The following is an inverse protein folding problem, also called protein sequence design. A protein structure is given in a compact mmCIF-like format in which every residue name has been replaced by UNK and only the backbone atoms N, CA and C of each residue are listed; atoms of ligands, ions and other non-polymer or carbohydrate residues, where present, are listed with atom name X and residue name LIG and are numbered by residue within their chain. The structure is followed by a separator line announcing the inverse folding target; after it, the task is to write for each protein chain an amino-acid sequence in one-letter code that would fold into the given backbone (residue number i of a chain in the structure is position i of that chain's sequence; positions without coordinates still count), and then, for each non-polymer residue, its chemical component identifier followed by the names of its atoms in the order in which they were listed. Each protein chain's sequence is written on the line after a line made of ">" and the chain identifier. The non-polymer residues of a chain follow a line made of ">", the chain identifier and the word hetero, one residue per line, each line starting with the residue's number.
data_IF_899537661339
#
_entry.id   IF_899537661339
#
_cell.length_a   1.000
_cell.length_b   1.000
_cell.length_c   1.000
_cell.angle_alpha   90.00
_cell.angle_beta   90.00
_cell.angle_gamma   90.00
#
_symmetry.space_group_name_H-M   'P 1'
#
loop_
_entity.id
_entity.type
_entity.pdbx_description
1 polymer ?
#
# COMPACT_ATOMS: atom_id res chain seq x y z
N UNK A 1 -58.99 6.31 41.42
CA UNK A 1 -59.07 4.62 41.38
C UNK A 1 -57.75 4.31 41.47
N UNK A 2 -57.84 3.28 42.78
CA UNK A 2 -57.91 2.09 43.01
C UNK A 2 -57.04 1.02 42.03
N UNK A 3 -55.64 0.57 42.32
CA UNK A 3 -55.52 -0.51 42.64
C UNK A 3 -55.09 -2.05 41.18
N UNK A 4 -53.81 -2.25 41.27
CA UNK A 4 -53.18 -3.38 41.42
C UNK A 4 -52.96 -4.12 40.21
N UNK A 5 -51.53 -4.28 39.66
CA UNK A 5 -50.80 -5.42 39.65
C UNK A 5 -51.77 -6.43 38.56
N UNK A 6 -50.81 -7.15 37.34
CA UNK A 6 -50.58 -8.82 37.71
C UNK A 6 -49.00 -8.83 36.65
N UNK A 7 -47.96 -9.27 37.33
CA UNK A 7 -47.21 -9.75 36.50
C UNK A 7 -47.67 -11.23 35.81
N UNK A 8 -46.90 -11.29 34.88
CA UNK A 8 -46.75 -13.15 33.94
C UNK A 8 -45.78 -12.61 32.92
N UNK A 9 -44.62 -13.43 33.98
CA UNK A 9 -43.52 -13.89 33.22
C UNK A 9 -43.91 -14.85 31.76
N UNK A 10 -43.04 -14.81 30.78
CA UNK A 10 -43.28 -15.63 29.96
C UNK A 10 -41.59 -16.21 29.03
N UNK A 11 -40.48 -17.05 30.14
CA UNK A 11 -39.51 -16.97 29.42
C UNK A 11 -39.78 -17.55 28.06
N UNK A 12 -39.00 -17.54 26.93
CA UNK A 12 -38.96 -18.19 25.53
C UNK A 12 -37.44 -18.28 25.57
N UNK A 13 -37.22 -19.06 25.91
CA UNK A 13 -35.72 -19.76 25.81
C UNK A 13 -35.54 -20.12 24.59
N UNK A 14 -35.52 -19.38 23.30
CA UNK A 14 -35.21 -19.85 21.65
C UNK A 14 -33.67 -20.37 21.56
N UNK A 15 -33.48 -21.59 21.72
CA UNK A 15 -32.02 -22.69 21.73
C UNK A 15 -32.41 -22.76 19.94
N UNK A 16 -31.70 -21.42 19.41
CA UNK A 16 -30.66 -21.66 18.28
C UNK A 16 -29.89 -22.52 18.02
N UNK A 17 -29.86 -24.13 17.43
CA UNK A 17 -29.01 -25.07 17.14
C UNK A 17 -27.93 -24.13 16.04
N UNK A 18 -26.82 -23.93 16.21
CA UNK A 18 -25.54 -23.44 15.03
C UNK A 18 -25.45 -24.65 14.39
N UNK A 19 -25.81 -24.51 13.01
CA UNK A 19 -25.00 -25.65 12.16
C UNK A 19 -24.01 -24.53 11.43
N UNK A 20 -22.67 -24.91 12.20
CA UNK A 20 -21.52 -24.10 11.56
C UNK A 20 -21.26 -25.30 10.26
N UNK A 21 -21.57 -24.62 8.87
CA UNK A 21 -21.65 -24.92 7.99
C UNK A 21 -19.88 -24.60 7.38
N UNK A 22 -18.80 -25.44 7.91
CA UNK A 22 -17.42 -25.22 7.24
C UNK A 22 -16.92 -25.04 6.23
N UNK A 23 -17.59 -23.77 5.63
CA UNK A 23 -16.81 -24.20 4.16
C UNK A 23 -15.63 -23.80 3.78
N UNK A 24 -14.98 -24.81 3.58
CA UNK A 24 -13.77 -25.06 3.14
C UNK A 24 -13.36 -24.36 2.12
N UNK A 25 -12.76 -22.98 2.14
CA UNK A 25 -12.23 -22.17 1.38
C UNK A 25 -11.18 -23.02 0.77
N UNK A 26 -10.97 -23.88 -0.56
CA UNK A 26 -10.17 -23.84 -0.96
C UNK A 26 -9.58 -22.69 -1.28
N UNK A 27 -8.59 -22.20 -1.16
CA UNK A 27 -7.89 -21.18 -1.30
C UNK A 27 -7.35 -21.63 -2.74
N UNK A 28 -7.65 -21.31 -3.98
CA UNK A 28 -7.57 -20.90 -5.60
C UNK A 28 -6.59 -20.02 -5.52
N UNK A 29 -5.22 -20.87 -5.84
CA UNK A 29 -4.19 -19.53 -5.68
C UNK A 29 -4.05 -19.45 -6.64
N UNK A 30 -4.47 -17.96 -6.74
CA UNK A 30 -4.86 -16.68 -7.39
C UNK A 30 -3.01 -16.63 -7.98
N UNK A 31 -3.26 -16.91 -9.22
CA UNK A 31 -1.83 -16.64 -10.35
C UNK A 31 -1.64 -15.09 -10.25
N UNK A 32 -0.22 -14.99 -9.20
CA UNK A 32 -0.20 -13.38 -8.58
C UNK A 32 0.23 -12.63 -10.17
N UNK A 33 -0.46 -11.60 -10.41
CA UNK A 33 -0.45 -10.97 -11.62
C UNK A 33 1.16 -11.08 -12.10
N UNK A 34 1.61 -11.12 -13.48
CA UNK A 34 2.74 -11.31 -13.97
C UNK A 34 3.69 -10.08 -13.36
N UNK A 35 3.47 -8.92 -13.28
CA UNK A 35 3.86 -7.60 -12.68
C UNK A 35 4.70 -7.88 -11.32
N UNK A 36 3.96 -8.92 -10.70
CA UNK A 36 4.29 -9.06 -9.11
C UNK A 36 5.86 -10.16 -8.97
N UNK A 37 5.21 -11.18 -9.89
CA UNK A 37 6.45 -12.04 -10.03
C UNK A 37 8.06 -11.62 -10.59
N UNK A 38 8.00 -10.56 -11.65
CA UNK A 38 8.68 -9.78 -11.94
C UNK A 38 9.63 -8.86 -10.83
N UNK A 39 9.17 -8.62 -9.66
CA UNK A 39 9.47 -7.66 -8.88
C UNK A 39 10.48 -8.72 -7.76
N UNK A 40 9.43 -9.26 -7.22
CA UNK A 40 9.84 -10.43 -6.36
C UNK A 40 11.17 -10.93 -6.87
N UNK A 41 11.24 -11.31 -8.88
CA UNK A 41 12.69 -12.24 -9.25
C UNK A 41 14.01 -10.98 -9.26
N UNK A 42 13.07 -9.90 -9.59
CA UNK A 42 14.96 -8.85 -9.15
C UNK A 42 15.27 -8.46 -7.51
N UNK A 43 14.34 -8.65 -6.87
CA UNK A 43 14.79 -8.50 -5.78
C UNK A 43 15.66 -9.78 -5.12
N UNK A 44 14.93 -10.77 -4.95
CA UNK A 44 15.73 -12.31 -4.99
C UNK A 44 16.82 -12.02 -5.99
N UNK A 45 17.26 -11.35 -6.90
CA UNK A 45 18.29 -11.92 -7.54
C UNK A 45 19.77 -10.21 -7.12
N UNK A 46 18.88 -9.34 -6.79
CA UNK A 46 19.48 -7.80 -6.25
C UNK A 46 20.08 -7.90 -4.66
N UNK A 47 19.73 -8.68 -4.18
CA UNK A 47 20.01 -9.08 -2.43
C UNK A 47 20.38 -10.73 -2.61
N UNK A 48 20.22 -11.42 -3.18
CA UNK A 48 20.70 -12.58 -2.92
C UNK A 48 19.79 -13.01 -1.81
N UNK A 49 18.61 -12.87 -1.77
CA UNK A 49 17.39 -13.07 -1.00
C UNK A 49 17.28 -15.24 -0.98
N UNK A 50 17.21 -15.55 0.42
CA UNK A 50 16.66 -16.56 0.53
C UNK A 50 15.73 -17.34 0.24
N UNK A 51 14.90 -18.31 0.22
CA UNK A 51 13.61 -18.72 -0.15
C UNK A 51 12.65 -18.26 0.92
N UNK A 52 13.28 -18.49 2.32
CA UNK A 52 12.53 -17.96 3.59
C UNK A 52 12.60 -16.55 3.83
N UNK A 53 13.77 -15.81 3.37
CA UNK A 53 13.23 -13.81 3.04
C UNK A 53 12.52 -14.02 2.45
N UNK A 54 12.57 -14.22 1.20
CA UNK A 54 11.39 -14.08 0.23
C UNK A 54 9.99 -13.89 0.32
N UNK A 55 9.94 -15.20 1.44
CA UNK A 55 8.86 -15.43 1.81
C UNK A 55 8.11 -14.72 3.09
N UNK A 56 9.07 -14.13 3.81
CA UNK A 56 8.89 -13.30 4.87
C UNK A 56 8.66 -12.13 4.26
N UNK A 57 9.31 -11.76 3.10
CA UNK A 57 8.96 -10.23 2.38
C UNK A 57 7.54 -10.20 1.90
N UNK A 58 7.20 -11.26 1.05
CA UNK A 58 6.10 -11.11 0.40
C UNK A 58 4.82 -11.37 1.30
N UNK A 59 5.19 -11.21 2.82
CA UNK A 59 3.76 -11.67 4.09
C UNK A 59 4.00 -10.33 3.99
N UNK A 60 5.01 -9.58 4.55
CA UNK A 60 5.40 -7.82 4.67
C UNK A 60 4.01 -7.05 3.72
N UNK A 61 4.29 -7.82 2.80
CA UNK A 61 3.48 -6.75 1.57
C UNK A 61 2.24 -7.54 1.05
N UNK A 62 1.70 -8.37 1.52
CA UNK A 62 0.74 -9.24 1.68
C UNK A 62 -1.04 -8.64 2.67
N UNK A 63 0.15 -8.26 4.09
CA UNK A 63 -0.66 -7.78 5.34
C UNK A 63 -0.81 -6.08 5.00
N UNK A 64 -0.47 -5.44 4.12
CA UNK A 64 -0.19 -4.14 3.76
C UNK A 64 -1.45 -4.05 2.90
N UNK A 65 -1.85 -2.69 3.78
CA UNK A 65 -3.39 -2.28 2.66
C UNK A 65 -2.78 -1.63 1.59
N UNK A 66 -3.28 -2.31 0.52
CA UNK A 66 -2.75 -1.78 -0.80
C UNK A 66 -4.09 -0.81 -0.90
N UNK A 67 -5.45 -0.74 -0.53
CA UNK A 67 -6.08 0.46 -1.05
C UNK A 67 -5.91 1.29 -0.03
N UNK A 68 -5.67 1.53 0.91
CA UNK A 68 -5.13 2.68 1.68
C UNK A 68 -4.11 3.42 0.53
N UNK A 69 -3.11 2.38 0.45
CA UNK A 69 -1.58 2.52 -0.34
C UNK A 69 -2.11 3.57 -1.19
N UNK A 70 -2.77 2.98 -2.23
CA UNK A 70 -3.38 3.83 -3.41
C UNK A 70 -3.95 4.63 -3.33
N UNK A 71 -4.64 4.59 -2.51
CA UNK A 71 -5.42 5.93 -2.14
C UNK A 71 -5.02 7.34 -1.86
N UNK A 72 -3.76 6.78 -0.64
CA UNK A 72 -2.59 7.85 -0.48
C UNK A 72 -1.80 8.39 -1.43
N UNK A 73 -1.46 7.43 -2.31
CA UNK A 73 -0.91 7.76 -4.21
C UNK A 73 -1.58 9.24 -4.84
N UNK A 74 -3.04 8.59 -5.15
CA UNK A 74 -4.00 9.58 -5.21
C UNK A 74 -4.22 10.51 -5.04
N UNK A 75 -4.36 10.66 -3.55
CA UNK A 75 -4.68 11.93 -2.70
C UNK A 75 -3.26 13.28 -3.22
N UNK A 76 -2.07 12.71 -2.55
CA UNK A 76 -0.94 12.93 -2.69
C UNK A 76 -0.69 13.58 -4.29
N UNK A 77 -1.14 13.23 -5.03
CA UNK A 77 -0.97 13.35 -6.63
C UNK A 77 -1.83 14.45 -7.01
N UNK A 78 -3.56 14.33 -6.33
CA UNK A 78 -4.36 15.11 -6.73
C UNK A 78 -4.37 16.70 -6.15
N UNK A 79 -3.45 16.67 -4.63
CA UNK A 79 -3.10 17.71 -3.66
C UNK A 79 -2.22 18.58 -4.68
N UNK A 80 -0.62 17.70 -5.07
CA UNK A 80 0.17 18.44 -5.69
C UNK A 80 -0.28 19.26 -7.07
N UNK A 81 -0.98 18.56 -7.81
CA UNK A 81 -1.70 19.02 -9.11
C UNK A 81 -2.57 20.48 -8.76
N UNK A 82 -3.42 20.28 -7.78
CA UNK A 82 -4.17 21.40 -7.46
C UNK A 82 -3.38 22.52 -6.79
N UNK A 83 -2.87 22.64 -6.03
CA UNK A 83 -1.37 23.23 -5.45
C UNK A 83 -0.78 23.91 -6.80
N UNK A 84 -0.21 23.67 -7.71
CA UNK A 84 0.33 23.99 -8.96
C UNK A 84 -0.53 24.36 -10.00
N UNK A 85 -1.83 24.41 -10.10
CA UNK A 85 -3.03 25.03 -10.46
C UNK A 85 -3.70 26.34 -9.52
N UNK A 86 -4.16 26.30 -7.98
CA UNK A 86 -4.27 27.33 -7.72
C UNK A 86 -2.89 28.18 -7.67
N UNK A 87 -1.25 28.09 -7.88
CA UNK A 87 -0.44 29.31 -8.47
C UNK A 87 -0.67 29.88 -9.38
N UNK A 88 -0.62 29.25 -10.48
CA UNK A 88 -1.07 29.67 -11.68
C UNK A 88 -2.04 30.26 -12.18
N UNK A 89 -2.91 30.17 -11.36
CA UNK A 89 -4.36 30.61 -11.42
C UNK A 89 -4.70 32.23 -10.53
N UNK A 90 -3.52 32.31 -9.66
CA UNK A 90 -3.56 33.26 -8.84
C UNK A 90 -4.47 33.42 -7.40
N UNK A 91 -4.48 32.15 -6.96
CA UNK A 91 -5.16 31.88 -5.98
C UNK A 91 -4.58 32.87 -4.95
N UNK A 92 -5.34 33.57 -3.98
CA UNK A 92 -4.69 34.22 -2.58
C UNK A 92 -3.66 33.37 -1.88
N UNK A 93 -2.60 33.88 -1.43
CA UNK A 93 -1.89 33.60 -0.33
C UNK A 93 -2.15 32.38 0.86
N UNK A 94 -3.31 32.82 1.26
CA UNK A 94 -3.97 32.04 2.45
C UNK A 94 -4.46 30.72 1.67
N UNK A 95 -5.04 30.49 0.36
CA UNK A 95 -5.52 29.41 -0.21
C UNK A 95 -4.15 28.71 -0.21
N UNK A 96 -3.12 29.22 -1.17
CA UNK A 96 -2.02 28.69 -1.20
C UNK A 96 -1.18 27.87 0.29
N UNK A 97 -1.64 28.61 1.40
CA UNK A 97 -1.16 27.75 2.32
C UNK A 97 -1.27 27.00 2.89
N UNK A 98 -2.71 26.88 2.56
CA UNK A 98 -3.66 25.89 3.28
C UNK A 98 -3.32 24.58 2.12
N UNK A 99 -3.06 24.76 0.93
CA UNK A 99 -3.06 23.51 0.18
C UNK A 99 -1.95 23.15 0.34
N UNK A 100 -0.11 24.10 0.55
CA UNK A 100 0.58 23.57 0.67
C UNK A 100 0.76 22.36 1.97
N UNK A 101 0.19 22.98 2.97
CA UNK A 101 0.30 22.52 4.30
C UNK A 101 -0.51 20.85 3.98
N UNK A 102 -1.80 20.61 3.09
CA UNK A 102 -1.98 19.59 2.68
C UNK A 102 -0.95 18.69 2.11
N UNK A 103 -0.27 19.11 1.24
CA UNK A 103 0.59 18.62 0.77
C UNK A 103 1.79 17.95 1.75
N UNK A 104 2.23 18.87 2.63
CA UNK A 104 3.43 18.52 3.65
C UNK A 104 2.92 17.26 4.52
N UNK A 105 1.49 17.50 4.91
CA UNK A 105 1.17 16.37 5.81
C UNK A 105 1.13 15.39 5.02
N UNK A 106 0.67 15.34 3.77
CA UNK A 106 0.39 13.71 3.04
C UNK A 106 2.01 13.27 2.97
N UNK A 107 2.63 14.16 2.33
CA UNK A 107 4.37 13.65 2.43
C UNK A 107 4.64 13.23 3.39
N UNK A 108 4.56 13.86 4.73
CA UNK A 108 5.00 13.24 6.07
C UNK A 108 3.96 11.68 6.00
N UNK A 109 3.17 11.49 6.14
CA UNK A 109 2.24 10.09 5.98
C UNK A 109 3.04 9.61 5.22
N UNK A 110 3.68 9.66 4.09
CA UNK A 110 4.32 8.92 2.76
C UNK A 110 5.64 8.48 3.42
N UNK A 111 6.26 8.99 4.29
CA UNK A 111 7.70 8.69 4.80
C UNK A 111 7.40 8.09 6.37
N UNK A 112 6.21 8.20 6.74
CA UNK A 112 6.08 7.29 7.84
C UNK A 112 5.78 5.73 7.49
N UNK A 113 5.06 5.22 6.69
CA UNK A 113 4.67 4.33 6.10
C UNK A 113 5.82 3.70 5.37
N UNK A 114 6.67 4.53 4.58
CA UNK A 114 7.96 3.94 4.41
C UNK A 114 9.18 3.73 5.53
N UNK A 115 9.03 4.04 6.09
CA UNK A 115 9.80 4.06 7.28
C UNK A 115 8.82 2.50 8.08
N UNK A 116 8.17 2.46 8.14
CA UNK A 116 7.19 1.03 8.66
C UNK A 116 7.61 0.39 8.45
N UNK A 117 7.06 0.25 6.65
CA UNK A 117 8.03 -1.06 5.78
C UNK A 117 9.46 -1.38 5.93
N UNK A 118 10.11 -0.37 6.61
CA UNK A 118 11.35 -0.67 6.91
C UNK A 118 11.34 -0.98 8.05
N UNK A 119 10.93 -1.32 9.40
CA UNK A 119 11.00 -1.51 10.33
C UNK A 119 10.55 -2.93 10.47
N UNK A 120 9.85 -3.49 9.54
CA UNK A 120 9.18 -4.75 9.10
C UNK A 120 10.58 -5.64 8.33
N UNK A 121 11.25 -4.84 7.32
CA UNK A 121 11.72 -5.59 6.75
C UNK A 121 12.76 -5.99 7.02
N UNK A 122 13.74 -4.62 7.38
CA UNK A 122 14.85 -4.59 8.43
C UNK A 122 15.08 -6.11 8.90
N UNK A 123 14.54 -6.75 9.83
CA UNK A 123 15.24 -7.61 10.58
C UNK A 123 15.22 -9.34 9.89
N UNK A 124 14.25 -9.24 8.19
CA UNK A 124 14.18 -9.83 7.29
C UNK A 124 15.95 -10.18 6.84
N UNK A 125 16.68 -9.01 6.70
CA UNK A 125 17.89 -8.64 5.64
C UNK A 125 19.18 -8.97 7.05
N UNK A 126 20.02 -9.94 6.08
CA UNK A 126 21.16 -9.38 6.90
C UNK A 126 21.82 -7.86 6.58
N UNK A 127 23.32 -7.90 7.35
CA UNK A 127 23.90 -6.42 6.85
C UNK A 127 24.49 -5.86 5.55
N UNK A 128 24.92 -6.65 5.01
CA UNK A 128 25.36 -6.92 3.22
C UNK A 128 23.60 -6.46 2.87
N UNK A 129 22.92 -7.24 2.85
CA UNK A 129 21.33 -6.90 1.89
C UNK A 129 20.97 -5.85 2.12
N UNK A 130 20.88 -5.65 3.91
CA UNK A 130 20.02 -3.81 4.15
C UNK A 130 21.33 -2.91 3.15
N UNK A 131 22.44 -2.57 3.12
CA UNK A 131 23.32 -1.64 2.58
C UNK A 131 23.03 -2.02 0.98
N UNK A 132 23.00 -3.17 -0.11
CA UNK A 132 22.14 -3.26 -1.14
C UNK A 132 20.95 -2.69 -1.28
N UNK A 133 20.19 -2.87 -0.16
CA UNK A 133 18.36 -2.48 -0.50
C UNK A 133 18.55 -0.97 0.01
N UNK A 134 19.15 -0.53 0.82
CA UNK A 134 19.25 0.53 0.92
C UNK A 134 19.91 1.55 -0.40
N UNK A 135 21.06 1.47 -0.83
CA UNK A 135 21.21 1.47 -2.44
C UNK A 135 20.73 1.30 -3.51
N UNK A 136 19.65 0.27 -3.37
CA UNK A 136 18.50 0.00 -4.50
C UNK A 136 17.52 0.98 -4.31
N UNK A 137 17.33 1.34 -3.13
CA UNK A 137 15.96 2.24 -3.20
C UNK A 137 16.23 4.02 -3.63
N UNK A 138 17.47 4.39 -3.34
CA UNK A 138 18.16 5.35 -3.71
C UNK A 138 18.16 5.81 -5.32
N UNK A 139 18.59 4.51 -6.09
CA UNK A 139 17.94 4.82 -7.46
C UNK A 139 17.26 5.28 -8.07
N UNK A 140 16.05 5.03 -7.00
CA UNK A 140 14.45 5.11 -7.92
C UNK A 140 14.03 4.46 -8.73
N UNK A 141 13.27 4.71 -9.04
CA UNK A 141 12.07 4.26 -10.59
C UNK A 141 12.92 4.45 -11.90
N UNK A 142 13.69 5.74 -11.29
CA UNK A 142 14.18 6.23 -12.64
C UNK A 142 15.48 6.06 -13.34
N UNK A 143 16.31 5.13 -13.07
CA UNK A 143 17.28 4.40 -13.72
C UNK A 143 17.39 3.58 -15.05
N UNK A 144 16.05 3.80 -15.42
CA UNK A 144 15.71 2.50 -16.95
C UNK A 144 15.88 3.52 -17.92
N UNK A 145 16.61 3.80 -18.92
CA UNK A 145 16.37 4.19 -20.17
C UNK A 145 15.74 5.23 -20.92
N UNK A 146 15.91 5.88 -21.04
CA UNK A 146 15.78 6.92 -22.37
C UNK A 146 17.07 6.46 -23.35
N UNK A 147 16.80 5.16 -23.67
CA UNK A 147 17.30 4.83 -25.12
C UNK A 147 17.20 5.36 -25.97
N UNK A 148 17.71 6.41 -27.03
CA UNK A 148 17.50 6.68 -28.30
C UNK A 148 17.25 5.57 -29.37
N UNK A 149 15.92 5.43 -30.07
CA UNK A 149 16.01 4.63 -30.95
C UNK A 149 16.61 5.80 -32.47
N UNK A 150 17.64 5.42 -33.10
CA UNK A 150 17.57 6.05 -33.76
C UNK A 150 16.59 5.79 -35.46
N UNK A 151 16.02 7.09 -35.29
CA UNK A 151 15.32 6.63 -36.69
C UNK A 151 16.03 6.87 -38.03
N UNK A 152 15.51 5.15 -38.28
CA UNK A 152 16.23 4.87 -39.32
C UNK A 152 15.41 5.65 -40.65
N UNK A 153 15.77 6.64 -41.13
CA UNK A 153 15.75 7.38 -42.27
C UNK A 153 15.42 6.51 -43.60
N UNK A 154 13.55 6.09 -43.99
CA UNK A 154 13.35 5.33 -44.76
C UNK A 154 13.92 6.74 -45.97
N UNK A 155 15.27 6.29 -46.79
CA UNK A 155 14.81 7.18 -48.31
C UNK A 155 13.86 6.21 -48.75
N UNK A 156 12.89 7.30 -49.63
CA UNK A 156 12.02 6.74 -50.63
C UNK A 156 12.67 8.37 -51.66
#
# INVERSE_FOLDING_TARGET
>A
MRSLNVVRAAAVTLVATLVTATALYAADPQTAPERGKRWESRLQHKLGLTEDQMQAFKQVYANRDVEAHRQHHRSLRAAQAELRRLALNGADDATLQAKQTEVQSLLAQSMQMRLDTLKQVGPILNPDQREAFAKMMERGPRGHHRGHRPHQQQRG
#
